data_IF_888516243746
#
_entry.id   IF_888516243746
#
_cell.length_a   1.000
_cell.length_b   1.000
_cell.length_c   1.000
_cell.angle_alpha   90.00
_cell.angle_beta   90.00
_cell.angle_gamma   90.00
#
_symmetry.space_group_name_H-M   'P 1'
#
loop_
_entity.id
_entity.type
_entity.pdbx_description
1 polymer ?
#
# COMPACT_ATOMS: atom_id res chain seq x y z
N UNK A 1 -36.12 55.12 -13.16
CA UNK A 1 -35.37 53.88 -13.08
C UNK A 1 -33.76 54.02 -14.47
N UNK A 2 -33.36 54.23 -13.92
CA UNK A 2 -32.22 54.24 -15.45
C UNK A 2 -31.57 52.78 -15.33
N UNK A 3 -31.30 53.08 -17.07
CA UNK A 3 -30.90 51.44 -17.70
C UNK A 3 -29.34 51.48 -16.83
N UNK A 4 -29.10 49.87 -16.95
CA UNK A 4 -27.78 49.43 -16.70
C UNK A 4 -26.81 49.20 -17.90
N UNK A 5 -25.82 49.47 -17.93
CA UNK A 5 -25.00 49.32 -19.20
C UNK A 5 -24.66 47.23 -19.28
N UNK A 6 -24.85 46.89 -20.33
CA UNK A 6 -24.64 45.57 -20.51
C UNK A 6 -23.35 45.17 -20.95
N UNK A 7 -22.14 44.76 -19.91
CA UNK A 7 -21.26 44.63 -20.15
C UNK A 7 -20.71 43.23 -20.85
N UNK A 8 -19.61 43.33 -21.74
CA UNK A 8 -19.53 42.64 -22.82
C UNK A 8 -18.62 41.74 -22.41
N UNK A 9 -19.06 40.38 -23.19
CA UNK A 9 -18.51 39.02 -22.83
C UNK A 9 -16.51 39.04 -22.77
N UNK A 10 -16.07 38.15 -21.62
CA UNK A 10 -15.47 38.56 -21.17
C UNK A 10 -14.11 37.67 -21.98
N UNK A 11 -13.45 37.62 -23.32
CA UNK A 11 -12.89 37.15 -23.96
C UNK A 11 -11.22 36.78 -23.40
N UNK A 12 -11.07 37.05 -22.37
CA UNK A 12 -9.78 37.46 -22.05
C UNK A 12 -8.78 35.74 -21.12
N UNK A 13 -9.69 34.50 -21.72
CA UNK A 13 -8.65 32.94 -21.18
C UNK A 13 -9.15 32.62 -22.69
N UNK A 14 -8.28 32.76 -23.79
CA UNK A 14 -7.72 31.87 -24.56
C UNK A 14 -6.24 32.26 -24.53
N UNK A 15 -5.92 31.16 -23.73
CA UNK A 15 -4.14 30.35 -23.24
C UNK A 15 -3.86 29.91 -24.30
N UNK A 16 -2.81 31.04 -25.25
CA UNK A 16 -2.07 30.45 -26.46
C UNK A 16 -1.00 29.30 -25.57
N UNK A 17 -0.96 28.07 -25.79
CA UNK A 17 -0.54 27.02 -25.31
C UNK A 17 0.74 27.14 -26.26
N UNK A 18 1.89 27.40 -25.67
CA UNK A 18 3.09 27.55 -26.00
C UNK A 18 3.60 25.70 -27.13
N UNK A 19 4.04 26.35 -28.34
CA UNK A 19 4.31 25.14 -28.77
C UNK A 19 5.40 24.92 -29.25
N UNK A 20 5.90 23.69 -28.22
CA UNK A 20 7.52 22.76 -28.16
C UNK A 20 7.64 22.51 -29.29
N UNK A 21 8.59 23.12 -30.11
CA UNK A 21 9.16 23.29 -31.35
C UNK A 21 10.07 21.61 -30.99
N UNK A 22 9.70 20.73 -32.23
CA UNK A 22 10.12 19.34 -32.22
C UNK A 22 9.05 17.96 -31.78
N UNK A 23 8.01 18.09 -31.96
CA UNK A 23 7.52 16.57 -31.36
C UNK A 23 6.53 17.32 -32.73
N UNK A 24 6.79 15.63 -33.89
CA UNK A 24 6.31 15.79 -34.99
C UNK A 24 4.73 15.32 -34.41
N UNK A 25 3.96 15.37 -35.03
CA UNK A 25 2.23 14.82 -35.03
C UNK A 25 2.50 13.37 -35.35
N UNK A 26 2.28 12.22 -34.14
CA UNK A 26 2.09 11.15 -35.02
C UNK A 26 1.09 10.64 -35.89
N UNK A 27 1.77 10.46 -37.12
CA UNK A 27 0.98 9.57 -38.39
C UNK A 27 0.03 8.61 -37.88
N UNK A 28 -1.16 8.66 -38.32
CA UNK A 28 -2.26 7.87 -38.06
C UNK A 28 -1.42 6.62 -39.09
N UNK A 29 -1.48 5.71 -38.26
CA UNK A 29 -1.70 4.27 -38.78
C UNK A 29 -2.64 3.75 -39.08
N UNK A 30 -2.78 3.28 -40.59
CA UNK A 30 -4.57 3.18 -41.09
C UNK A 30 -3.87 0.95 -40.79
N UNK A 31 -5.72 0.68 -40.00
CA UNK A 31 -5.83 -0.63 -39.30
C UNK A 31 -5.53 -1.41 -40.76
N UNK A 32 -4.18 -2.40 -40.60
CA UNK A 32 -4.11 -2.93 -41.80
C UNK A 32 -4.99 -4.36 -41.28
N UNK A 33 -5.90 -4.96 -41.58
CA UNK A 33 -6.92 -6.27 -42.29
C UNK A 33 -6.21 -7.23 -42.39
N UNK A 34 -5.50 -7.75 -41.20
CA UNK A 34 -4.87 -9.20 -41.26
C UNK A 34 -5.64 -9.61 -40.84
N UNK A 35 -6.90 -11.20 -41.58
CA UNK A 35 -7.36 -12.24 -41.39
C UNK A 35 -6.44 -12.99 -41.07
N UNK A 36 -6.72 -13.64 -39.95
CA UNK A 36 -5.92 -15.18 -39.28
C UNK A 36 -5.95 -14.92 -38.10
N UNK A 37 -5.65 -16.66 -37.19
CA UNK A 37 -5.77 -17.80 -37.08
C UNK A 37 -6.92 -18.05 -36.43
N UNK A 38 -8.17 -17.73 -36.42
CA UNK A 38 -8.79 -18.05 -35.13
C UNK A 38 -9.32 -19.45 -34.97
N UNK A 39 -9.57 -20.24 -36.62
CA UNK A 39 -9.59 -21.51 -36.52
C UNK A 39 -8.67 -22.44 -36.06
N UNK A 40 -7.41 -21.96 -35.67
CA UNK A 40 -6.22 -23.09 -34.48
C UNK A 40 -6.70 -23.11 -33.68
N UNK A 41 -6.65 -22.42 -33.25
CA UNK A 41 -7.24 -22.00 -31.47
C UNK A 41 -8.70 -22.76 -30.94
N UNK A 42 -9.63 -22.93 -31.65
CA UNK A 42 -10.83 -23.37 -31.81
C UNK A 42 -10.81 -25.02 -31.24
N UNK A 43 -9.84 -25.63 -32.03
CA UNK A 43 -9.67 -27.03 -31.97
C UNK A 43 -8.31 -26.92 -31.11
N UNK A 44 -7.56 -26.34 -30.06
CA UNK A 44 -6.60 -26.62 -29.18
C UNK A 44 -7.27 -26.81 -27.74
N UNK A 45 -8.62 -25.66 -27.66
CA UNK A 45 -9.51 -25.71 -26.66
C UNK A 45 -10.90 -27.05 -26.38
N UNK A 46 -10.90 -27.54 -27.64
CA UNK A 46 -11.99 -28.32 -27.71
C UNK A 46 -11.05 -29.67 -26.98
N UNK A 47 -9.83 -29.69 -27.53
CA UNK A 47 -8.86 -31.14 -26.86
C UNK A 47 -9.05 -31.06 -25.10
N UNK A 48 -8.08 -30.29 -25.08
CA UNK A 48 -8.24 -29.69 -23.44
C UNK A 48 -9.38 -29.94 -22.61
N UNK A 49 -10.58 -29.74 -23.12
CA UNK A 49 -12.11 -29.62 -22.28
C UNK A 49 -11.79 -31.65 -22.06
N UNK A 50 -11.87 -32.05 -23.11
CA UNK A 50 -11.84 -33.80 -23.41
C UNK A 50 -10.99 -34.14 -22.32
N UNK A 51 -10.04 -34.34 -22.14
CA UNK A 51 -9.12 -35.04 -21.18
C UNK A 51 -9.10 -34.24 -19.84
N UNK A 52 -10.09 -32.82 -19.46
CA UNK A 52 -10.13 -32.37 -18.03
C UNK A 52 -11.67 -32.95 -17.36
N UNK A 53 -12.56 -33.72 -18.44
CA UNK A 53 -13.78 -34.63 -18.22
C UNK A 53 -14.03 -35.82 -18.06
N UNK A 54 -12.47 -36.85 -18.89
CA UNK A 54 -12.16 -38.08 -19.12
C UNK A 54 -11.30 -38.50 -17.86
N UNK A 55 -10.93 -37.66 -16.91
CA UNK A 55 -9.95 -37.50 -15.24
C UNK A 55 -10.81 -37.86 -14.47
N UNK A 56 -12.17 -37.41 -14.32
CA UNK A 56 -12.66 -37.64 -12.84
C UNK A 56 -13.65 -38.45 -12.55
N UNK A 57 -13.83 -39.61 -13.34
CA UNK A 57 -14.69 -41.04 -13.47
C UNK A 57 -13.95 -42.45 -13.07
N UNK A 58 -12.87 -42.30 -12.38
CA UNK A 58 -11.76 -43.03 -12.13
C UNK A 58 -11.33 -43.72 -10.68
N UNK A 59 -11.79 -42.51 -9.85
CA UNK A 59 -11.21 -42.69 -8.86
C UNK A 59 -12.26 -42.52 -7.51
N UNK A 60 -12.95 -44.10 -7.35
CA UNK A 60 -13.37 -44.72 -6.72
C UNK A 60 -12.92 -44.37 -4.87
N UNK A 61 -13.34 -43.91 -4.40
CA UNK A 61 -12.72 -43.56 -2.66
C UNK A 61 -13.43 -44.68 -2.27
N UNK A 62 -11.72 -45.38 -1.50
CA UNK A 62 -11.20 -46.46 -1.06
C UNK A 62 -11.90 -45.77 0.96
N UNK A 63 -12.63 -46.55 1.24
CA UNK A 63 -13.58 -46.56 2.40
C UNK A 63 -12.61 -46.64 3.55
N UNK A 64 -12.05 -45.36 4.04
CA UNK A 64 -11.48 -45.66 5.04
C UNK A 64 -11.86 -46.28 6.61
N UNK A 65 -11.12 -47.24 7.13
CA UNK A 65 -11.72 -47.69 8.19
C UNK A 65 -11.20 -46.86 9.35
N UNK A 66 -12.41 -46.68 10.11
CA UNK A 66 -11.98 -45.57 11.42
C UNK A 66 -11.43 -46.37 12.53
N UNK A 67 -10.50 -45.89 12.79
CA UNK A 67 -9.59 -46.40 13.95
C UNK A 67 -9.52 -45.66 14.77
N UNK A 68 -10.14 -45.75 16.35
CA UNK A 68 -10.95 -44.97 16.92
C UNK A 68 -9.59 -44.32 17.39
N UNK A 69 -9.73 -42.57 17.67
CA UNK A 69 -8.64 -41.74 18.56
C UNK A 69 -8.16 -42.53 19.68
N UNK A 70 -7.08 -41.88 19.74
CA UNK A 70 -6.40 -42.58 21.06
C UNK A 70 -6.70 -41.45 22.14
N UNK A 71 -6.99 -41.42 23.48
CA UNK A 71 -7.16 -40.70 24.27
C UNK A 71 -6.21 -39.50 24.49
N UNK A 72 -6.73 -38.44 23.98
CA UNK A 72 -6.32 -37.19 24.31
C UNK A 72 -5.29 -37.30 25.56
N UNK A 73 -3.92 -37.33 25.74
CA UNK A 73 -3.52 -36.66 27.24
C UNK A 73 -4.02 -35.11 27.28
N UNK A 74 -4.95 -34.54 28.06
CA UNK A 74 -5.09 -32.77 28.06
C UNK A 74 -3.52 -32.58 28.67
N UNK A 75 -2.64 -32.07 27.75
CA UNK A 75 -1.57 -31.25 27.86
C UNK A 75 -2.18 -30.10 28.51
N UNK A 76 -2.00 -29.50 29.90
CA UNK A 76 -1.38 -28.51 30.72
C UNK A 76 -1.10 -27.37 29.87
N UNK A 77 -1.72 -26.23 29.15
CA UNK A 77 -1.33 -25.52 28.44
C UNK A 77 -0.51 -24.57 29.56
N UNK A 78 0.78 -24.44 28.83
CA UNK A 78 1.88 -24.05 28.77
C UNK A 78 2.01 -22.74 29.04
N UNK A 79 1.94 -21.40 30.25
CA UNK A 79 1.18 -19.80 29.87
C UNK A 79 2.31 -19.38 29.05
N UNK A 80 1.40 -19.62 27.44
CA UNK A 80 1.71 -18.22 26.70
C UNK A 80 2.36 -17.50 27.73
N UNK A 81 3.67 -16.77 27.03
CA UNK A 81 3.77 -15.37 27.49
C UNK A 81 2.69 -14.48 26.70
N UNK A 82 2.73 -13.65 27.72
CA UNK A 82 2.18 -12.31 27.53
C UNK A 82 2.28 -11.56 26.22
N UNK A 83 2.28 -11.80 25.57
CA UNK A 83 3.03 -11.22 23.91
C UNK A 83 2.07 -9.41 23.98
N UNK A 84 1.83 -9.03 24.97
CA UNK A 84 1.16 -7.84 25.07
C UNK A 84 2.37 -7.12 25.51
N UNK A 85 3.55 -7.00 25.04
CA UNK A 85 4.16 -5.65 24.93
C UNK A 85 3.47 -4.87 24.95
N UNK A 86 3.27 -3.10 25.74
CA UNK A 86 2.53 -2.45 25.46
C UNK A 86 3.11 -1.51 24.20
N UNK A 87 2.24 -1.34 23.02
CA UNK A 87 2.95 -0.56 22.41
C UNK A 87 3.10 0.69 23.44
N UNK A 88 4.48 1.70 22.80
CA UNK A 88 4.33 2.48 23.65
C UNK A 88 3.76 4.01 22.96
N UNK A 89 3.01 4.36 23.60
CA UNK A 89 2.31 5.97 23.27
C UNK A 89 3.03 6.86 23.41
N UNK A 90 3.55 7.42 22.34
CA UNK A 90 3.96 9.05 22.21
C UNK A 90 3.10 10.04 21.79
N UNK A 91 3.80 10.80 23.12
CA UNK A 91 3.47 12.22 23.35
C UNK A 91 4.08 13.58 23.12
N UNK A 92 3.81 14.60 23.08
CA UNK A 92 4.48 15.63 23.36
C UNK A 92 5.30 15.88 24.13
N UNK A 93 5.48 15.42 25.75
CA UNK A 93 6.38 15.28 26.92
C UNK A 93 6.96 14.20 26.72
N UNK A 94 6.68 12.87 26.05
CA UNK A 94 7.73 11.89 25.58
C UNK A 94 7.61 11.54 23.74
N UNK A 95 8.42 12.27 23.05
CA UNK A 95 7.74 11.66 21.68
C UNK A 95 9.00 10.70 21.23
N UNK A 96 9.99 10.08 22.25
CA UNK A 96 10.13 8.78 21.41
C UNK A 96 9.29 8.25 21.03
N UNK A 97 9.94 7.56 19.80
CA UNK A 97 9.68 6.20 19.10
C UNK A 97 10.16 5.23 19.15
N UNK A 98 11.70 5.56 19.02
CA UNK A 98 12.55 4.69 18.72
C UNK A 98 14.17 4.95 19.03
N UNK A 99 14.89 3.97 19.00
CA UNK A 99 16.67 4.03 18.91
C UNK A 99 17.11 3.73 17.49
N UNK A 100 17.63 4.56 17.15
CA UNK A 100 18.23 4.60 15.38
C UNK A 100 19.02 3.20 15.54
N UNK A 101 19.45 2.66 16.83
CA UNK A 101 20.44 1.25 16.71
C UNK A 101 19.40 -0.08 16.50
N UNK A 102 17.82 0.30 16.71
CA UNK A 102 16.59 -0.93 16.95
C UNK A 102 16.50 -0.97 15.75
N UNK A 103 16.43 -0.21 14.67
CA UNK A 103 15.95 -0.45 13.54
C UNK A 103 17.13 -0.47 12.18
N UNK A 104 16.88 -1.81 11.82
CA UNK A 104 17.89 -2.23 10.45
C UNK A 104 17.13 -1.50 9.43
N UNK A 105 17.51 -1.62 8.49
CA UNK A 105 16.90 -1.05 6.90
C UNK A 105 15.49 -1.98 7.15
N UNK A 106 14.52 -1.77 6.29
CA UNK A 106 13.22 -2.12 6.31
C UNK A 106 12.30 -2.45 7.75
N UNK A 107 13.33 -2.39 8.70
CA UNK A 107 12.62 -2.48 10.16
C UNK A 107 11.72 -1.65 10.60
N UNK A 108 10.50 -2.10 11.15
CA UNK A 108 9.55 -1.50 11.53
C UNK A 108 9.04 -1.89 13.11
N UNK A 109 8.60 -0.38 13.84
CA UNK A 109 7.98 -0.75 15.08
C UNK A 109 6.72 0.12 14.96
N UNK A 110 5.85 -0.36 16.08
CA UNK A 110 4.68 0.07 16.04
C UNK A 110 4.76 1.12 17.43
N UNK A 111 3.77 1.85 17.46
CA UNK A 111 4.05 3.19 18.37
C UNK A 111 2.28 3.58 17.54
N UNK A 112 2.16 4.26 19.41
CA UNK A 112 0.13 4.98 19.42
C UNK A 112 0.79 6.30 19.05
N UNK A 113 0.46 7.37 18.24
CA UNK A 113 0.82 8.34 18.13
C UNK A 113 -0.45 9.37 18.91
N UNK A 114 -0.32 10.15 20.06
CA UNK A 114 -1.37 11.19 20.59
C UNK A 114 -1.33 12.69 19.87
N UNK A 115 -2.83 12.56 19.00
CA UNK A 115 -2.62 13.57 17.80
C UNK A 115 -3.66 14.48 19.00
N UNK A 116 -2.37 15.88 19.08
CA UNK A 116 -3.08 17.10 20.04
C UNK A 116 -4.06 17.39 19.39
N UNK A 117 -4.63 18.15 17.91
CA UNK A 117 -5.29 18.80 17.42
C UNK A 117 -7.03 17.79 17.66
N UNK A 118 -6.82 16.52 17.98
CA UNK A 118 -8.12 15.60 17.95
C UNK A 118 -8.21 14.99 19.17
N UNK A 119 -7.25 14.80 19.95
CA UNK A 119 -6.99 14.15 21.42
C UNK A 119 -7.50 12.47 20.83
N UNK A 120 -7.27 12.05 19.76
CA UNK A 120 -6.51 10.80 19.02
C UNK A 120 -5.95 10.07 19.19
N UNK A 121 -5.37 8.92 20.03
CA UNK A 121 -4.54 7.77 20.19
C UNK A 121 -4.68 7.31 18.50
N UNK A 122 -3.62 7.59 17.78
CA UNK A 122 -3.61 7.43 16.37
C UNK A 122 -3.00 5.81 16.23
N UNK A 123 -2.86 4.96 16.27
CA UNK A 123 -1.91 2.95 15.75
C UNK A 123 -1.32 3.49 14.48
N UNK A 124 0.56 3.70 14.87
CA UNK A 124 0.95 4.19 13.91
C UNK A 124 2.13 3.25 13.66
N UNK A 125 2.84 3.21 12.71
CA UNK A 125 4.60 3.02 12.39
C UNK A 125 5.38 3.41 11.88
N UNK A 126 6.62 3.09 12.70
CA UNK A 126 7.62 4.06 12.21
C UNK A 126 8.73 2.47 11.11
N UNK A 127 9.35 2.81 10.04
CA UNK A 127 9.54 2.38 9.26
C UNK A 127 10.91 2.89 8.90
N UNK A 128 12.22 2.16 8.87
CA UNK A 128 13.79 2.37 8.71
C UNK A 128 13.93 2.11 7.38
N UNK A 129 14.09 2.91 6.36
CA UNK A 129 13.92 2.99 5.06
C UNK A 129 16.10 2.40 4.52
N UNK A 130 16.01 1.57 3.82
CA UNK A 130 17.00 1.33 2.81
C UNK A 130 18.21 2.29 2.46
N UNK A 131 17.78 3.50 2.25
CA UNK A 131 18.07 4.91 1.85
C UNK A 131 18.38 5.72 2.77
N UNK A 132 19.53 6.68 2.97
CA UNK A 132 20.03 8.06 3.86
C UNK A 132 20.79 6.99 4.98
N UNK A 133 21.44 8.08 5.17
CA UNK A 133 22.18 8.01 6.77
C UNK A 133 20.80 7.70 7.70
N UNK A 134 21.50 7.09 8.97
CA UNK A 134 20.54 6.90 10.25
C UNK A 134 20.66 7.98 11.17
N UNK A 135 21.20 8.92 10.70
CA UNK A 135 21.20 9.93 11.52
C UNK A 135 20.17 11.13 10.99
N UNK A 136 19.75 11.09 9.60
CA UNK A 136 18.85 11.65 8.78
C UNK A 136 17.18 11.55 9.17
N UNK A 137 16.88 12.08 8.98
CA UNK A 137 14.97 11.82 9.69
C UNK A 137 14.52 11.35 8.10
N UNK A 138 14.80 11.64 7.18
CA UNK A 138 14.64 11.21 6.09
C UNK A 138 14.81 9.71 5.33
N UNK A 139 15.65 9.37 6.58
CA UNK A 139 15.91 7.70 6.35
C UNK A 139 14.93 7.21 7.19
N UNK A 140 13.54 7.64 7.66
CA UNK A 140 12.50 6.98 8.63
C UNK A 140 11.12 6.83 7.58
N UNK A 141 10.29 6.74 7.99
CA UNK A 141 8.99 7.41 7.50
C UNK A 141 8.09 6.46 8.58
N UNK A 142 7.36 7.37 9.07
CA UNK A 142 6.63 7.74 10.06
C UNK A 142 4.85 7.64 9.89
N UNK A 143 4.06 7.14 9.89
CA UNK A 143 2.53 7.41 9.50
C UNK A 143 1.65 6.45 9.96
N UNK A 144 0.29 6.84 9.87
CA UNK A 144 -0.82 6.39 10.45
C UNK A 144 -0.95 4.85 10.12
N UNK A 145 -1.59 3.90 10.86
CA UNK A 145 -1.52 2.86 10.39
C UNK A 145 -3.45 2.69 10.07
N UNK A 146 -4.02 4.15 9.79
CA UNK A 146 -5.28 4.15 9.84
C UNK A 146 -5.28 5.23 8.13
N UNK A 147 -5.90 4.16 6.73
CA UNK A 147 -6.07 5.17 6.01
C UNK A 147 -6.44 6.41 5.95
N UNK A 148 -6.37 7.73 4.84
CA UNK A 148 -6.81 9.01 4.85
C UNK A 148 -8.41 8.94 5.37
N UNK A 149 -9.15 8.17 4.53
CA UNK A 149 -10.57 7.68 4.35
C UNK A 149 -10.62 6.33 4.73
N UNK A 150 -11.51 5.89 5.57
CA UNK A 150 -12.10 4.43 5.97
C UNK A 150 -11.49 4.24 7.07
N UNK A 151 -11.96 3.32 7.52
CA UNK A 151 -12.07 2.58 9.06
C UNK A 151 -10.67 1.72 8.93
N UNK A 152 -10.40 0.88 7.73
CA UNK A 152 -9.68 -0.09 7.53
C UNK A 152 -8.35 0.02 8.27
N UNK A 153 -7.78 -0.60 8.84
CA UNK A 153 -6.39 -0.59 9.37
C UNK A 153 -5.25 -1.25 8.39
N UNK A 154 -4.09 -0.11 7.75
CA UNK A 154 -3.22 -0.58 7.10
C UNK A 154 -2.13 -2.12 7.89
N UNK A 155 -1.50 -2.29 6.89
CA UNK A 155 -0.70 -3.47 7.21
C UNK A 155 1.13 -3.23 6.52
N UNK A 156 1.77 -3.42 7.46
CA UNK A 156 3.01 -3.55 7.05
C UNK A 156 3.90 -4.95 6.09
N UNK A 157 3.74 -4.91 5.25
CA UNK A 157 4.37 -6.08 4.20
C UNK A 157 5.59 -6.52 3.53
N UNK A 158 6.56 -7.13 4.26
CA UNK A 158 7.43 -7.71 4.40
C UNK A 158 7.80 -8.84 3.46
N UNK A 159 6.88 -10.02 3.72
CA UNK A 159 6.74 -10.57 3.18
C UNK A 159 6.19 -10.53 1.31
N UNK A 160 7.27 -10.67 0.62
CA UNK A 160 7.13 -9.84 -1.16
C UNK A 160 5.96 -11.49 -1.64
N UNK A 161 6.01 -12.52 -1.14
CA UNK A 161 5.05 -13.57 -1.74
C UNK A 161 3.42 -13.09 -1.32
N UNK A 162 3.57 -12.77 0.08
CA UNK A 162 1.89 -11.98 0.17
C UNK A 162 1.32 -10.87 -0.49
N UNK A 163 2.58 -9.93 -0.82
CA UNK A 163 2.31 -8.85 -2.18
C UNK A 163 1.49 -9.55 -3.10
N UNK A 164 2.30 -10.43 -3.11
CA UNK A 164 2.13 -11.53 -4.90
C UNK A 164 0.60 -11.95 -4.73
N UNK A 165 0.40 -12.70 -3.59
CA UNK A 165 -1.18 -13.84 -3.88
C UNK A 165 -2.35 -12.75 -2.93
N UNK A 166 -2.20 -12.03 -2.14
CA UNK A 166 -3.32 -11.51 -1.99
C UNK A 166 -3.68 -10.02 -2.20
N UNK A 167 -2.47 -9.19 -2.84
CA UNK A 167 -2.48 -7.60 -3.64
C UNK A 167 -2.23 -8.61 -5.06
N UNK A 168 -1.72 -9.15 -5.73
CA UNK A 168 -1.75 -9.66 -7.16
C UNK A 168 -0.41 -8.71 -7.66
N UNK A 169 0.51 -8.25 -7.13
CA UNK A 169 1.46 -7.11 -7.33
C UNK A 169 2.50 -7.49 -7.62
N UNK A 170 2.90 -8.40 -8.62
CA UNK A 170 3.82 -9.31 -9.62
C UNK A 170 5.39 -7.98 -9.26
N UNK A 171 5.59 -6.65 -9.43
CA UNK A 171 7.13 -6.23 -9.53
C UNK A 171 7.44 -5.60 -8.44
N UNK A 172 6.71 -6.37 -6.77
CA UNK A 172 7.28 -6.49 -5.65
C UNK A 172 8.67 -6.73 -5.58
N UNK A 173 9.86 -5.84 -4.85
CA UNK A 173 10.73 -5.80 -4.87
C UNK A 173 11.42 -5.61 -3.33
N UNK A 174 10.68 -5.27 -2.81
CA UNK A 174 11.01 -4.21 -1.19
C UNK A 174 9.11 -4.48 -0.06
N UNK A 175 9.59 -4.62 0.78
CA UNK A 175 8.26 -4.63 1.49
C UNK A 175 7.57 -3.16 1.51
N UNK A 176 6.16 -3.32 1.17
CA UNK A 176 5.16 -1.95 1.17
C UNK A 176 4.03 -1.78 1.67
N UNK A 177 3.48 -0.87 2.10
CA UNK A 177 2.27 -0.85 2.97
C UNK A 177 1.20 -1.26 2.15
N UNK A 178 0.44 -2.19 2.68
CA UNK A 178 -0.80 -2.34 2.31
C UNK A 178 -2.45 -1.80 2.82
N UNK A 179 -3.26 -1.48 2.15
CA UNK A 179 -4.56 -1.64 2.50
C UNK A 179 -5.85 -2.65 2.12
N UNK A 180 -5.78 -3.70 3.28
CA UNK A 180 -6.51 -4.96 2.90
C UNK A 180 -8.09 -4.80 2.49
N UNK A 181 -8.47 -3.68 2.57
CA UNK A 181 -10.18 -3.83 1.78
C UNK A 181 -10.33 -2.99 0.46
N UNK A 182 -8.93 -1.56 0.27
CA UNK A 182 -9.19 -1.47 -1.11
C UNK A 182 -8.14 -1.82 -2.09
N UNK A 183 -7.23 -3.02 -1.63
CA UNK A 183 -6.18 -3.70 -2.26
C UNK A 183 -5.06 -2.46 -2.89
N UNK A 184 -5.16 -1.66 -2.01
CA UNK A 184 -4.22 0.11 -2.56
C UNK A 184 -2.91 -0.68 -1.48
N UNK A 185 -1.93 -0.60 -2.38
CA UNK A 185 -0.35 -0.90 -2.44
C UNK A 185 0.33 1.04 -2.48
N UNK A 186 1.20 1.19 -1.04
CA UNK A 186 1.38 2.46 -1.30
C UNK A 186 3.31 2.02 -0.89
N UNK A 187 4.61 3.18 -1.78
CA UNK A 187 5.56 2.63 -1.72
C UNK A 187 5.87 3.56 -1.06
N UNK A 188 7.00 2.93 -0.08
CA UNK A 188 7.42 3.52 0.90
C UNK A 188 8.70 4.64 0.71
N UNK A 189 9.26 4.07 -0.87
CA UNK A 189 10.58 4.60 -1.64
C UNK A 189 9.64 6.02 -2.66
N UNK A 190 8.22 5.97 -2.73
CA UNK A 190 7.70 6.85 -3.91
C UNK A 190 7.09 8.18 -3.41
N UNK A 191 7.00 9.32 -3.69
CA UNK A 191 6.69 10.33 -3.31
C UNK A 191 5.11 10.42 -4.21
N UNK A 192 3.93 11.02 -3.45
CA UNK A 192 3.02 11.42 -4.18
C UNK A 192 2.50 12.96 -4.29
N UNK A 193 2.46 13.46 -5.13
CA UNK A 193 1.71 14.91 -5.29
C UNK A 193 0.69 14.97 -4.66
N UNK A 194 0.44 16.09 -3.47
CA UNK A 194 -0.67 16.26 -2.75
C UNK A 194 -1.31 18.06 -3.76
N UNK A 195 -2.22 18.15 -3.15
CA UNK A 195 -2.76 19.65 -2.94
C UNK A 195 -2.00 21.00 -2.54
N UNK A 196 -1.39 21.89 -3.02
CA UNK A 196 -0.46 22.80 -2.09
C UNK A 196 0.89 22.83 -2.59
N UNK A 197 1.34 21.46 -3.77
CA UNK A 197 2.81 21.21 -4.06
C UNK A 197 3.31 20.61 -3.08
N UNK A 198 2.71 19.92 -2.27
CA UNK A 198 3.12 19.05 -0.75
C UNK A 198 3.19 17.97 -1.56
N UNK A 199 4.54 17.35 -1.16
CA UNK A 199 4.93 15.93 -1.44
C UNK A 199 4.67 14.96 -0.41
N UNK A 200 4.01 13.92 -0.36
CA UNK A 200 3.64 12.90 0.19
C UNK A 200 4.34 11.71 0.17
N UNK A 201 5.12 11.38 1.00
CA UNK A 201 5.68 9.56 0.87
C UNK A 201 4.72 8.46 1.19
N UNK A 202 5.24 6.93 0.27
CA UNK A 202 4.12 6.10 0.09
C UNK A 202 3.01 6.67 -0.88
N UNK A 203 3.76 6.80 -2.08
CA UNK A 203 2.85 6.94 -3.63
C UNK A 203 2.18 5.82 -3.51
N UNK A 204 1.17 5.66 -3.79
CA UNK A 204 0.03 4.66 -4.65
C UNK A 204 0.62 4.03 -5.72
N UNK A 205 0.69 2.68 -5.62
CA UNK A 205 1.28 1.81 -6.88
C UNK A 205 0.01 1.61 -7.63
N UNK A 206 -1.05 1.07 -6.69
CA UNK A 206 -1.79 -0.28 -6.84
C UNK A 206 -3.04 0.42 -6.12
N UNK A 207 -4.23 0.65 -6.36
CA UNK A 207 -5.77 0.26 -5.92
C UNK A 207 -6.60 1.48 -6.21
N UNK A 208 -7.39 1.53 -5.29
CA UNK A 208 -8.08 3.10 -5.91
C UNK A 208 -8.37 3.98 -4.77
N UNK A 209 -7.83 4.27 -3.74
CA UNK A 209 -7.35 5.08 -2.60
C UNK A 209 -6.80 6.54 -3.27
N UNK A 210 -7.25 7.23 -2.61
CA UNK A 210 -7.18 8.78 -2.72
C UNK A 210 -6.22 9.68 -2.38
N UNK A 211 -4.93 9.17 -1.50
CA UNK A 211 -3.94 9.57 -0.87
C UNK A 211 -3.27 8.72 -0.36
N UNK A 212 -1.96 8.90 -0.21
CA UNK A 212 -1.33 8.22 0.73
C UNK A 212 -1.51 8.37 2.02
N UNK A 213 -0.97 7.59 3.40
CA UNK A 213 -1.26 7.04 4.39
C UNK A 213 -1.02 8.54 4.95
N UNK A 214 -1.35 8.96 5.87
CA UNK A 214 -1.29 10.19 7.11
C UNK A 214 0.42 10.30 7.44
N UNK A 215 1.53 11.07 7.29
CA UNK A 215 2.49 11.16 7.42
C UNK A 215 2.82 11.21 9.07
N UNK A 216 3.80 11.00 9.91
CA UNK A 216 4.08 11.62 10.90
C UNK A 216 5.29 12.06 10.54
N UNK A 217 5.71 13.54 10.75
CA UNK A 217 6.74 13.90 10.72
C UNK A 217 7.89 13.85 12.17
N UNK A 218 9.51 12.84 11.75
CA UNK A 218 10.36 12.35 12.38
C UNK A 218 11.18 13.33 12.49
N UNK A 219 12.25 13.60 13.50
CA UNK A 219 13.04 14.61 14.37
C UNK A 219 14.13 13.46 14.35
N UNK A 220 15.22 13.86 14.56
CA UNK A 220 16.57 12.84 15.14
C UNK A 220 16.86 13.73 16.43
N UNK A 221 17.44 13.52 17.66
CA UNK A 221 18.11 13.81 18.59
C UNK A 221 18.84 13.03 19.28
N UNK A 222 20.46 13.05 18.81
CA UNK A 222 21.17 12.19 19.10
C UNK A 222 21.36 10.65 18.49
N UNK A 223 20.77 9.97 19.43
CA UNK A 223 20.55 8.12 18.90
C UNK A 223 19.13 8.28 18.94
N UNK A 224 18.33 9.14 19.57
CA UNK A 224 16.24 8.83 19.76
C UNK A 224 16.13 9.15 18.06
N UNK A 225 15.06 8.72 17.84
CA UNK A 225 13.94 9.24 16.82
C UNK A 225 12.43 9.71 17.55
N UNK A 226 12.40 11.03 16.73
CA UNK A 226 10.80 11.74 17.86
C UNK A 226 9.96 11.50 16.51
N UNK A 227 9.19 11.65 16.96
CA UNK A 227 7.29 11.66 16.20
C UNK A 227 6.97 13.07 16.92
N UNK A 228 6.87 13.86 15.82
CA UNK A 228 6.51 15.34 15.96
C UNK A 228 5.30 15.81 15.90
N UNK A 229 4.73 15.48 14.77
CA UNK A 229 3.57 16.46 14.11
C UNK A 229 3.01 15.02 13.29
N UNK A 230 1.81 14.90 13.69
CA UNK A 230 0.58 14.39 12.06
C UNK A 230 0.25 15.64 10.75
N UNK A 231 0.77 15.11 9.77
CA UNK A 231 0.27 16.02 8.68
C UNK A 231 -1.62 16.16 8.56
#
# INVERSE_FOLDING_TARGET
MPDQPSQPPNDRFKAEMPQIPGVSSPTAVKPTTAGGPWLVMAGLVAVLIAVFIGGKVLSKPKRAEVTPPPTAQIDVPTPVPDLTASVPVVTEQDPVVAVISELKPWGAKQFTFHNRLTGENVPSLIVRLPTGSPAQSSAYWSFAMKPAYGDCQLEYIDDLQKLRSDYGYQPARHPMVGNPCSRSLYDPLKYAPLPGNVLARGAIVQGSDLRPPLGIENKIHGKQILAVRME
#
